data_IF_267081652993
#
_entry.id   IF_267081652993
#
_cell.length_a   1.000
_cell.length_b   1.000
_cell.length_c   1.000
_cell.angle_alpha   90.00
_cell.angle_beta   90.00
_cell.angle_gamma   90.00
#
_symmetry.space_group_name_H-M   'P 1'
#
loop_
_entity.id
_entity.type
_entity.pdbx_description
1 polymer ?
#
# COMPACT_ATOMS: atom_id res chain seq x y z
N UNK A 1 9.14 29.73 10.25
CA UNK A 1 7.90 30.00 10.26
C UNK A 1 7.22 28.42 10.60
N UNK A 2 6.63 28.53 12.02
CA UNK A 2 6.62 27.41 12.69
C UNK A 2 4.85 27.22 13.12
N UNK A 3 4.54 26.25 12.00
CA UNK A 3 2.91 26.15 12.23
C UNK A 3 2.59 25.10 12.76
N UNK A 4 1.84 25.29 13.68
CA UNK A 4 0.87 24.58 14.73
C UNK A 4 1.37 22.75 14.40
N UNK A 5 1.92 22.57 15.05
CA UNK A 5 1.98 20.45 15.42
C UNK A 5 1.10 20.37 16.94
N UNK A 6 0.49 20.94 17.09
CA UNK A 6 0.06 20.86 18.96
C UNK A 6 -1.30 20.32 18.76
N UNK A 7 -2.77 20.17 17.93
CA UNK A 7 -3.51 19.63 18.47
C UNK A 7 -4.23 18.10 17.90
N UNK A 8 -3.19 17.14 17.22
CA UNK A 8 -3.13 15.82 17.66
C UNK A 8 -2.17 15.04 18.28
N UNK A 9 -3.03 15.23 19.00
CA UNK A 9 -2.01 14.11 20.50
C UNK A 9 -3.63 12.87 20.62
N UNK A 10 -2.85 12.15 19.79
CA UNK A 10 -3.40 10.73 20.05
C UNK A 10 -2.02 9.78 20.37
N UNK A 11 -2.40 9.43 21.60
CA UNK A 11 -1.04 8.61 22.42
C UNK A 11 -0.57 7.61 22.02
N UNK A 12 0.51 7.26 21.27
CA UNK A 12 1.53 6.81 21.42
C UNK A 12 1.03 5.73 19.96
N UNK A 13 2.17 6.58 19.10
CA UNK A 13 3.16 6.12 18.36
C UNK A 13 4.32 6.98 17.49
N UNK A 14 5.30 6.62 16.51
CA UNK A 14 6.72 7.51 17.10
C UNK A 14 6.97 8.00 15.76
N UNK A 15 8.57 8.64 15.96
CA UNK A 15 9.33 8.96 14.46
C UNK A 15 8.87 9.35 13.19
N UNK A 16 9.61 10.82 13.30
CA UNK A 16 8.95 11.32 11.73
C UNK A 16 8.81 10.86 10.12
N UNK A 17 9.37 10.08 10.31
CA UNK A 17 9.12 8.94 9.04
C UNK A 17 8.06 8.41 8.81
N UNK A 18 7.08 8.33 9.73
CA UNK A 18 5.77 7.79 9.47
C UNK A 18 4.43 8.79 8.68
N UNK A 19 4.64 10.01 9.51
CA UNK A 19 3.63 10.80 8.75
C UNK A 19 4.26 11.44 7.35
N UNK A 20 5.44 10.93 6.86
CA UNK A 20 6.30 11.38 5.36
C UNK A 20 5.74 9.65 4.63
N UNK A 21 5.38 8.82 4.88
CA UNK A 21 5.09 7.67 4.67
C UNK A 21 3.27 7.52 4.36
N UNK A 22 2.69 8.14 5.50
CA UNK A 22 1.23 8.22 5.13
C UNK A 22 1.35 9.41 4.16
N UNK A 23 1.49 10.49 4.43
CA UNK A 23 1.37 11.53 2.75
C UNK A 23 2.22 11.03 1.59
N UNK A 24 2.89 9.92 1.80
CA UNK A 24 3.22 9.18 0.41
C UNK A 24 1.35 8.49 -0.07
N UNK A 25 1.34 7.61 0.82
CA UNK A 25 0.06 7.16 0.65
C UNK A 25 -1.25 7.96 0.16
N UNK A 26 -1.64 9.12 1.32
CA UNK A 26 -2.63 9.72 0.69
C UNK A 26 -2.56 10.32 -0.70
N UNK A 27 -1.27 10.97 -1.21
CA UNK A 27 -0.55 11.48 -1.91
C UNK A 27 -0.67 10.79 -3.45
N UNK A 28 -0.22 9.79 -3.49
CA UNK A 28 0.17 8.54 -4.63
C UNK A 28 -0.73 7.46 -4.78
N UNK A 29 -1.16 6.64 -3.35
CA UNK A 29 -1.42 5.37 -3.99
C UNK A 29 -3.59 5.80 -3.77
N UNK A 30 -3.52 6.88 -2.71
CA UNK A 30 -5.57 6.78 -2.91
C UNK A 30 -5.93 7.65 -3.95
N UNK A 31 -5.71 8.29 -4.68
CA UNK A 31 -5.50 8.92 -6.08
C UNK A 31 -5.70 7.58 -6.98
N UNK A 32 -4.20 6.76 -7.12
CA UNK A 32 -3.89 6.13 -8.16
C UNK A 32 -5.20 4.32 -7.97
N UNK A 33 -5.34 4.07 -6.94
CA UNK A 33 -6.26 3.19 -6.72
C UNK A 33 -7.75 3.74 -6.83
N UNK A 34 -7.98 5.20 -6.92
CA UNK A 34 -9.28 5.85 -7.20
C UNK A 34 -9.54 5.53 -8.34
N UNK A 35 -8.68 5.90 -8.89
CA UNK A 35 -8.68 6.55 -10.54
C UNK A 35 -8.24 4.79 -11.36
N UNK A 36 -7.82 4.06 -10.47
CA UNK A 36 -7.72 2.51 -11.48
C UNK A 36 -9.04 1.63 -10.93
N UNK A 37 -9.29 1.71 -9.95
CA UNK A 37 -10.40 0.98 -9.37
C UNK A 37 -11.69 1.64 -8.08
N UNK A 38 -12.51 2.08 -8.33
CA UNK A 38 -13.43 3.05 -7.93
C UNK A 38 -14.77 1.80 -7.48
N UNK A 39 -14.91 1.00 -8.87
CA UNK A 39 -15.71 -0.51 -7.51
C UNK A 39 -15.19 -1.11 -5.85
N UNK A 40 -14.04 -1.53 -6.32
CA UNK A 40 -13.25 -2.24 -5.33
C UNK A 40 -13.14 -1.38 -4.43
N UNK A 41 -12.59 0.10 -3.99
CA UNK A 41 -13.05 1.08 -3.08
C UNK A 41 -14.77 1.17 -2.46
N UNK A 42 -15.84 1.40 -3.17
CA UNK A 42 -16.69 1.04 -2.68
C UNK A 42 -17.10 0.03 -2.00
N UNK A 43 -16.93 -1.31 -2.42
CA UNK A 43 -17.17 -3.16 -2.14
C UNK A 43 -16.68 -2.80 -1.01
N UNK A 44 -14.93 -2.50 -0.80
CA UNK A 44 -14.47 -2.45 0.87
C UNK A 44 -15.02 -1.12 1.83
N UNK A 45 -15.41 -0.51 1.03
CA UNK A 45 -16.23 0.60 2.56
C UNK A 45 -17.43 -0.14 2.61
N UNK A 46 -17.91 -0.95 1.91
CA UNK A 46 -19.27 -1.46 2.46
C UNK A 46 -19.15 -2.53 3.62
N UNK A 47 -18.15 -3.24 3.42
CA UNK A 47 -17.22 -4.25 4.27
C UNK A 47 -16.68 -3.49 6.00
N UNK A 48 -17.04 -2.30 5.62
CA UNK A 48 -16.58 -1.46 6.81
C UNK A 48 -14.63 -1.35 6.59
N UNK A 49 -14.09 -1.91 5.64
CA UNK A 49 -12.35 -1.59 5.68
C UNK A 49 -11.84 -0.74 4.48
N UNK A 50 -11.57 0.30 5.24
CA UNK A 50 -10.78 1.21 3.63
C UNK A 50 -9.90 0.53 3.41
N UNK A 51 -9.85 0.95 1.93
CA UNK A 51 -8.62 0.24 1.25
C UNK A 51 -7.41 0.87 1.65
N UNK A 52 -7.31 2.09 2.11
CA UNK A 52 -6.37 2.76 3.33
C UNK A 52 -5.76 1.91 4.35
N UNK A 53 -6.36 1.51 5.10
CA UNK A 53 -6.02 0.40 6.53
C UNK A 53 -5.70 -0.97 5.81
N UNK A 54 -6.15 -1.54 5.08
CA UNK A 54 -5.35 -2.52 3.68
C UNK A 54 -4.07 -2.18 3.25
N UNK A 55 -3.28 -1.08 2.68
CA UNK A 55 -2.55 -0.44 2.23
C UNK A 55 -1.41 -0.36 3.78
N UNK A 56 -1.76 0.11 3.96
CA UNK A 56 -0.87 0.57 5.63
C UNK A 56 -0.05 -0.23 6.04
N UNK A 57 -0.67 -1.64 6.81
CA UNK A 57 0.80 -2.39 7.16
C UNK A 57 1.92 -3.12 6.59
N UNK A 58 1.59 -2.89 4.73
CA UNK A 58 2.93 -3.33 4.22
C UNK A 58 3.46 -2.08 3.82
N UNK A 59 3.15 -0.51 3.55
CA UNK A 59 3.87 0.71 3.86
C UNK A 59 4.59 0.64 5.37
N UNK A 60 3.88 0.60 6.51
CA UNK A 60 4.72 0.61 7.93
C UNK A 60 5.86 -0.83 7.90
N UNK A 61 5.54 -1.54 7.04
CA UNK A 61 6.73 -2.61 7.09
C UNK A 61 7.42 -2.62 6.18
N UNK A 62 7.34 -2.01 5.61
CA UNK A 62 8.30 -1.64 4.22
C UNK A 62 8.02 -3.21 2.77
N UNK A 63 7.09 -4.32 3.06
CA UNK A 63 6.63 -5.31 2.63
C UNK A 63 7.32 -6.23 2.98
N UNK A 64 8.05 -6.28 4.60
CA UNK A 64 8.95 -7.26 5.43
C UNK A 64 8.31 -8.39 6.08
N UNK A 65 8.22 -9.38 5.71
CA UNK A 65 7.43 -10.49 6.41
C UNK A 65 6.60 -11.00 5.18
N UNK A 66 5.66 -10.02 4.35
CA UNK A 66 4.94 -10.32 3.53
C UNK A 66 5.29 -10.70 1.61
N UNK A 67 6.56 -10.40 1.75
CA UNK A 67 7.88 -10.85 0.53
C UNK A 67 8.77 -11.74 0.77
N UNK A 68 9.43 -12.80 -0.14
CA UNK A 68 10.51 -13.00 -0.07
C UNK A 68 11.81 -12.10 0.48
N UNK A 69 12.78 -12.71 0.87
CA UNK A 69 13.80 -11.14 1.31
C UNK A 69 14.42 -10.99 -0.07
N UNK A 70 14.65 -11.57 -0.56
CA UNK A 70 15.10 -11.32 -2.17
C UNK A 70 14.68 -10.19 -3.16
N UNK A 71 12.75 -10.36 -3.07
CA UNK A 71 12.07 -9.24 -3.41
C UNK A 71 11.95 -8.04 -2.91
N UNK A 72 11.88 -8.32 -1.18
CA UNK A 72 12.50 -6.74 -0.42
C UNK A 72 13.51 -6.49 -1.01
N UNK A 73 14.90 -7.02 -1.33
CA UNK A 73 16.02 -6.53 -1.20
C UNK A 73 15.94 -5.49 -2.95
N UNK A 74 15.21 -5.94 -3.52
CA UNK A 74 15.16 -5.67 -4.94
C UNK A 74 14.30 -4.44 -4.66
N UNK A 75 13.01 -4.03 -4.09
CA UNK A 75 12.40 -2.68 -3.81
C UNK A 75 13.13 -1.58 -3.13
N UNK A 76 13.72 -2.41 -1.94
CA UNK A 76 14.99 -1.51 -1.37
C UNK A 76 15.66 -0.45 -2.14
N UNK A 77 16.69 -1.75 -3.11
CA UNK A 77 17.75 -0.97 -3.96
C UNK A 77 16.68 0.31 -4.67
N UNK A 78 15.48 -0.28 -5.27
CA UNK A 78 14.98 0.81 -6.10
C UNK A 78 14.83 2.19 -5.01
N UNK A 79 13.87 2.16 -3.71
CA UNK A 79 13.63 3.14 -3.15
C UNK A 79 15.07 3.90 -2.98
N UNK A 80 16.27 3.04 -2.94
CA UNK A 80 17.65 3.84 -2.53
C UNK A 80 18.14 4.67 -4.24
N UNK A 81 17.69 3.70 -5.01
CA UNK A 81 18.01 4.12 -6.88
C UNK A 81 17.23 5.38 -6.88
N UNK A 82 16.01 5.63 -6.30
CA UNK A 82 15.43 6.67 -7.05
C UNK A 82 15.10 8.08 -6.06
N UNK A 83 15.59 8.01 -4.78
CA UNK A 83 15.40 8.59 -3.57
C UNK A 83 13.96 8.85 -3.10
N UNK A 84 13.52 8.20 -3.42
CA UNK A 84 11.99 8.25 -3.27
C UNK A 84 11.04 7.13 -2.63
N UNK A 85 9.82 7.03 -1.93
CA UNK A 85 9.13 6.24 -1.38
C UNK A 85 8.39 5.56 -2.55
N UNK A 86 8.20 6.39 -3.90
CA UNK A 86 7.06 5.86 -4.65
C UNK A 86 7.09 4.29 -5.24
N UNK A 87 8.34 3.37 -5.18
CA UNK A 87 8.33 2.26 -5.29
C UNK A 87 7.34 1.09 -4.69
N UNK A 88 7.42 1.83 -2.87
CA UNK A 88 6.66 1.23 -1.85
C UNK A 88 5.25 1.80 -1.89
N UNK A 89 4.83 2.38 -2.71
CA UNK A 89 3.62 3.10 -2.90
C UNK A 89 2.98 2.17 -4.68
N UNK A 90 3.91 2.29 -5.42
CA UNK A 90 3.31 1.84 -6.10
C UNK A 90 3.45 -0.02 -6.67
N UNK A 91 4.38 -0.66 -5.64
CA UNK A 91 3.70 -2.22 -5.38
C UNK A 91 2.61 -2.40 -4.43
N UNK A 92 2.57 -1.75 -3.73
CA UNK A 92 1.02 -2.04 -3.01
C UNK A 92 -0.18 -1.62 -3.75
N UNK A 93 -0.28 -0.52 -4.49
CA UNK A 93 -1.14 -0.41 -5.60
C UNK A 93 -1.11 -1.46 -6.52
N UNK A 94 -0.25 -1.75 -7.16
CA UNK A 94 -0.06 -3.14 -8.00
C UNK A 94 -0.99 -4.05 -7.16
N UNK A 95 -0.38 -4.41 -5.96
CA UNK A 95 -1.07 -6.01 -5.02
C UNK A 95 -2.62 -5.97 -5.03
N UNK A 96 -2.94 -4.34 -4.85
CA UNK A 96 -4.36 -4.45 -4.83
C UNK A 96 -5.06 -4.75 -6.40
N UNK A 97 -4.05 -3.84 -7.23
CA UNK A 97 -5.15 -4.19 -8.71
C UNK A 97 -4.88 -5.83 -9.18
N UNK A 98 -3.64 -6.40 -8.76
CA UNK A 98 -3.52 -7.68 -9.13
C UNK A 98 -4.33 -8.56 -8.31
N UNK A 99 -4.85 -9.04 -7.01
CA UNK A 99 -5.87 -8.82 -6.51
C UNK A 99 -7.02 -8.85 -6.44
N UNK A 100 -7.70 -7.75 -7.57
CA UNK A 100 -8.78 -6.97 -7.60
C UNK A 100 -9.97 -8.00 -7.78
N UNK A 101 -9.56 -9.30 -8.46
CA UNK A 101 -11.03 -9.79 -9.05
C UNK A 101 -11.10 -10.72 -7.57
N UNK A 102 -10.72 -11.51 -7.08
CA UNK A 102 -10.45 -12.38 -5.54
C UNK A 102 -11.08 -11.08 -4.44
N UNK A 103 -10.47 -10.05 -4.37
CA UNK A 103 -10.74 -9.06 -3.05
C UNK A 103 -12.78 -8.58 -3.56
N UNK A 104 -13.39 -8.75 -4.80
CA UNK A 104 -14.76 -8.23 -5.21
C UNK A 104 -15.34 -9.47 -5.08
N UNK A 105 -14.67 -10.69 -5.00
CA UNK A 105 -15.10 -12.03 -4.97
C UNK A 105 -15.75 -11.90 -3.18
N UNK A 106 -14.85 -11.06 -2.27
CA UNK A 106 -15.07 -11.27 -0.80
C UNK A 106 -16.02 -10.76 0.14
N UNK A 107 -16.64 -11.72 0.90
CA UNK A 107 -17.91 -11.07 1.62
C UNK A 107 -17.69 -10.55 3.38
N UNK A 108 -16.35 -10.88 3.22
CA UNK A 108 -16.23 -10.13 4.62
C UNK A 108 -14.68 -9.41 5.09
N UNK A 109 -14.51 -8.60 5.66
CA UNK A 109 -13.34 -7.73 6.28
C UNK A 109 -12.12 -9.09 6.30
N UNK A 110 -12.86 -9.75 7.45
CA UNK A 110 -11.79 -11.13 7.56
C UNK A 110 -11.18 -11.66 6.31
N UNK A 111 -11.96 -12.39 5.39
CA UNK A 111 -11.62 -12.28 4.03
C UNK A 111 -10.50 -11.79 2.79
N UNK A 112 -10.84 -10.53 3.07
CA UNK A 112 -10.22 -9.41 2.39
C UNK A 112 -8.48 -9.65 3.51
N UNK A 113 -8.22 -9.52 4.54
CA UNK A 113 -7.38 -10.04 5.33
C UNK A 113 -6.37 -10.84 5.22
N UNK A 114 -7.19 -12.44 5.08
CA UNK A 114 -6.04 -13.56 5.04
C UNK A 114 -5.89 -13.57 3.56
N UNK A 115 -6.93 -13.24 2.53
CA UNK A 115 -6.14 -12.80 0.80
C UNK A 115 -4.80 -12.25 0.48
N UNK A 116 -5.18 -10.52 1.38
CA UNK A 116 -4.01 -10.02 1.55
C UNK A 116 -2.74 -10.52 2.23
N UNK A 117 -3.01 -11.27 3.09
CA UNK A 117 -1.62 -11.89 4.37
C UNK A 117 -0.86 -12.30 3.53
N UNK A 118 -1.09 -13.04 2.22
CA UNK A 118 0.10 -13.92 1.16
C UNK A 118 0.32 -13.31 0.36
N UNK A 119 1.67 -12.47 0.56
CA UNK A 119 1.92 -12.29 -1.15
C UNK A 119 3.62 -13.01 -1.08
N UNK A 120 3.74 -14.13 -0.87
CA UNK A 120 4.80 -14.95 -1.10
C UNK A 120 5.41 -15.13 -2.71
N UNK A 121 4.07 -15.45 -3.22
CA UNK A 121 4.36 -15.78 -5.01
C UNK A 121 4.40 -14.36 -5.61
N UNK A 122 4.20 -13.29 -5.23
CA UNK A 122 4.55 -12.26 -6.04
C UNK A 122 5.90 -11.86 -6.30
N UNK A 123 5.74 -11.33 -7.80
CA UNK A 123 7.59 -10.67 -8.10
C UNK A 123 7.21 -9.83 -8.38
N UNK A 124 8.46 -8.50 -7.28
CA UNK A 124 7.85 -7.08 -7.11
C UNK A 124 7.91 -6.62 -8.71
N UNK A 125 9.45 -7.18 -9.77
CA UNK A 125 10.20 -6.30 -10.82
C UNK A 125 8.70 -6.63 -12.10
N UNK A 126 7.88 -7.35 -12.20
CA UNK A 126 6.99 -8.18 -13.13
C UNK A 126 5.88 -6.82 -13.14
N UNK A 127 5.49 -6.82 -11.49
CA UNK A 127 4.27 -6.44 -10.83
C UNK A 127 4.93 -4.70 -10.86
N UNK A 128 5.79 -4.07 -10.74
CA UNK A 128 5.55 -2.88 -11.10
C UNK A 128 6.15 -2.56 -12.56
N UNK A 129 6.91 -3.25 -13.21
CA UNK A 129 6.81 -3.18 -14.80
C UNK A 129 5.39 -2.80 -15.39
N UNK A 130 4.33 -4.08 -14.81
CA UNK A 130 2.64 -4.20 -15.41
C UNK A 130 2.07 -2.68 -15.04
N UNK A 131 2.32 -2.08 -13.87
CA UNK A 131 1.85 -0.58 -13.61
C UNK A 131 2.78 0.52 -14.61
N UNK A 132 3.61 0.39 -14.65
CA UNK A 132 4.58 1.44 -15.09
C UNK A 132 4.32 1.77 -16.89
N UNK A 133 4.22 0.00 -17.49
CA UNK A 133 3.86 -0.64 -18.83
C UNK A 133 2.55 -0.61 -19.29
N UNK A 134 1.39 -0.44 -18.25
CA UNK A 134 0.11 -0.55 -18.72
C UNK A 134 -0.52 0.92 -18.61
N UNK A 135 -0.02 1.99 -18.27
CA UNK A 135 -0.26 3.22 -18.19
C UNK A 135 -0.77 3.45 -19.76
#
# INVERSE_FOLDING_TARGET
YWVKLHSLSLEGLPSPALPLLLRTYEDLLLPCLQELEPELSRHLQHLGMPLAALALPWITRAFVGYLPVEEVLLLWDRIIGLDSLLPLALLAAAVVCFRRQVLLSCQSSREVLEVMADLQRLQTVPLLQAMLFNG
#
